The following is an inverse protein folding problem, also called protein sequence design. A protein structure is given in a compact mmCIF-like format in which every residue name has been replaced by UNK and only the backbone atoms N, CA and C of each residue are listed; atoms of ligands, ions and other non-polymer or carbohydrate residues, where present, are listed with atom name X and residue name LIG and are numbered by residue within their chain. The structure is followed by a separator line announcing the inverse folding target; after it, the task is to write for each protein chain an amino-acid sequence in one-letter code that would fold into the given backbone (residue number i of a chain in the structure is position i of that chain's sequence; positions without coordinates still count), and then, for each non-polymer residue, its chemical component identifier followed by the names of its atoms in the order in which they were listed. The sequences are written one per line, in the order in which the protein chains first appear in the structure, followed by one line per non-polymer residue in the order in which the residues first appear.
data_IF_819380486986
#
_entry.id   IF_819380486986
#
_cell.length_a   1.000
_cell.length_b   1.000
_cell.length_c   1.000
_cell.angle_alpha   90.00
_cell.angle_beta   90.00
_cell.angle_gamma   90.00
#
_symmetry.space_group_name_H-M   'P 1'
#
loop_
_entity.id
_entity.type
_entity.pdbx_description
1 polymer ?
#
# COMPACT_ATOMS: atom_id res chain seq x y z
N UNK A 1 4.76 -9.55 -34.03
CA UNK A 1 5.45 -9.33 -32.81
C UNK A 1 7.08 -9.19 -32.99
N UNK A 2 7.81 -10.14 -33.61
CA UNK A 2 9.56 -9.60 -33.80
C UNK A 2 9.78 -8.52 -35.04
N UNK A 3 9.06 -7.81 -35.64
CA UNK A 3 9.45 -7.08 -36.29
C UNK A 3 9.07 -5.72 -35.71
N UNK A 4 8.07 -5.57 -34.62
CA UNK A 4 7.77 -4.47 -34.24
C UNK A 4 8.89 -4.11 -33.30
N UNK A 5 9.50 -5.15 -32.48
CA UNK A 5 11.04 -5.27 -31.20
C UNK A 5 11.84 -4.98 -32.34
N UNK A 6 11.83 -4.81 -33.19
CA UNK A 6 13.52 -4.65 -34.04
C UNK A 6 13.16 -3.42 -34.17
N UNK A 7 11.83 -2.69 -34.87
CA UNK A 7 11.74 -1.43 -35.68
C UNK A 7 11.95 -0.14 -34.12
N UNK A 8 11.02 -0.99 -32.87
CA UNK A 8 11.21 0.41 -31.93
C UNK A 8 12.65 -0.20 -31.10
N UNK A 9 13.26 -1.58 -31.05
CA UNK A 9 14.87 -1.27 -30.75
C UNK A 9 15.83 -0.40 -31.56
N UNK A 10 15.54 0.00 -33.11
CA UNK A 10 16.31 0.59 -34.11
C UNK A 10 15.67 1.99 -33.53
N UNK A 11 14.64 2.63 -33.07
CA UNK A 11 13.97 4.02 -32.46
C UNK A 11 14.60 3.87 -30.89
N UNK A 12 14.78 3.20 -30.14
CA UNK A 12 16.00 3.56 -28.86
C UNK A 12 16.79 3.82 -29.00
N UNK A 13 17.92 3.13 -30.29
CA UNK A 13 18.86 2.92 -30.86
C UNK A 13 19.03 4.41 -31.56
N UNK A 14 18.45 4.93 -32.18
CA UNK A 14 18.15 6.02 -32.75
C UNK A 14 17.81 8.03 -31.45
N UNK A 15 17.45 7.12 -30.84
CA UNK A 15 17.13 8.23 -29.77
C UNK A 15 16.69 7.52 -28.33
N UNK A 16 17.47 7.61 -27.89
CA UNK A 16 17.84 6.56 -26.70
C UNK A 16 17.32 7.85 -25.15
N UNK A 17 16.64 8.72 -25.03
CA UNK A 17 16.29 10.07 -24.39
C UNK A 17 14.83 9.69 -24.65
N UNK A 18 14.23 9.20 -25.77
CA UNK A 18 12.25 9.37 -25.31
C UNK A 18 12.14 7.95 -24.74
N UNK A 19 11.30 8.58 -23.88
CA UNK A 19 10.72 7.61 -23.04
C UNK A 19 9.99 6.99 -23.84
N UNK A 20 9.16 7.20 -24.54
CA UNK A 20 8.00 7.02 -25.16
C UNK A 20 8.01 5.36 -26.59
N UNK A 21 9.60 5.90 -26.49
CA UNK A 21 10.02 4.45 -27.28
C UNK A 21 10.65 3.77 -26.42
N UNK A 22 11.09 3.94 -25.46
CA UNK A 22 11.27 3.15 -24.56
C UNK A 22 9.88 2.04 -23.96
N UNK A 23 9.20 2.84 -23.31
CA UNK A 23 7.91 2.89 -23.22
C UNK A 23 7.06 1.34 -24.23
N UNK A 24 6.98 1.83 -25.26
CA UNK A 24 6.64 1.13 -26.51
C UNK A 24 7.46 -0.30 -26.62
N UNK A 25 8.85 -0.10 -26.63
CA UNK A 25 10.30 -1.38 -26.38
C UNK A 25 9.46 -2.17 -25.52
N UNK A 26 8.91 -1.74 -24.34
CA UNK A 26 8.82 -2.35 -23.33
C UNK A 26 7.53 -3.26 -23.26
N UNK A 27 6.23 -2.27 -23.86
CA UNK A 27 5.00 -3.57 -24.18
C UNK A 27 5.50 -4.49 -25.28
N UNK A 28 5.91 -4.38 -26.27
CA UNK A 28 6.13 -5.50 -27.33
C UNK A 28 7.27 -6.19 -26.66
N UNK A 29 8.23 -5.99 -25.99
CA UNK A 29 9.25 -7.85 -25.10
C UNK A 29 8.46 -8.07 -24.52
N UNK A 30 7.33 -7.30 -23.52
CA UNK A 30 6.55 -8.22 -22.61
C UNK A 30 5.40 -9.01 -23.54
N UNK A 31 4.94 -8.36 -24.55
CA UNK A 31 3.54 -9.52 -25.57
C UNK A 31 5.00 -10.44 -26.59
N UNK A 32 5.93 -10.15 -26.44
CA UNK A 32 6.60 -11.69 -26.95
C UNK A 32 7.17 -12.46 -25.68
N UNK A 33 7.09 -12.39 -24.33
CA UNK A 33 7.45 -13.28 -23.42
C UNK A 33 8.52 -12.96 -22.80
N UNK A 34 9.28 -11.85 -23.18
CA UNK A 34 10.27 -11.27 -22.63
C UNK A 34 9.94 -10.48 -21.58
N UNK A 35 9.83 -11.09 -20.13
CA UNK A 35 9.82 -9.98 -19.20
C UNK A 35 10.90 -9.28 -18.75
N UNK A 36 11.77 -9.39 -18.94
CA UNK A 36 12.97 -8.88 -18.18
C UNK A 36 13.67 -8.04 -18.54
N UNK A 37 13.46 -7.88 -20.28
CA UNK A 37 13.92 -7.10 -21.18
C UNK A 37 12.71 -5.97 -21.22
N UNK A 38 11.42 -6.41 -21.24
CA UNK A 38 10.49 -5.23 -20.54
C UNK A 38 10.45 -4.50 -19.82
N UNK A 39 10.95 -5.52 -18.54
CA UNK A 39 11.05 -4.43 -16.71
C UNK A 39 12.36 -3.17 -16.80
N UNK A 40 12.92 -3.87 -17.55
CA UNK A 40 14.43 -2.90 -18.19
C UNK A 40 13.89 -1.59 -18.63
N UNK A 41 12.85 -1.92 -19.92
CA UNK A 41 12.83 -1.09 -20.47
C UNK A 41 11.66 -0.01 -19.83
N UNK A 42 11.31 -0.26 -19.47
CA UNK A 42 9.35 0.35 -18.62
C UNK A 42 10.55 1.37 -17.76
N UNK A 43 11.36 0.64 -16.58
CA UNK A 43 12.23 1.58 -15.50
C UNK A 43 13.39 2.21 -16.25
N UNK A 44 13.54 2.05 -17.37
CA UNK A 44 14.70 3.30 -18.37
C UNK A 44 13.24 4.45 -18.68
N UNK A 45 11.99 4.34 -18.96
CA UNK A 45 11.42 5.08 -19.64
C UNK A 45 11.10 5.61 -18.64
N UNK A 46 10.79 5.41 -17.07
CA UNK A 46 10.39 5.79 -16.07
C UNK A 46 11.44 6.87 -15.54
N UNK A 47 13.16 6.31 -15.79
CA UNK A 47 14.27 7.74 -15.45
C UNK A 47 13.93 8.76 -16.43
N UNK A 48 13.68 8.76 -17.88
CA UNK A 48 13.61 9.59 -18.57
C UNK A 48 12.15 10.69 -18.22
N UNK A 49 11.25 10.07 -18.42
CA UNK A 49 9.80 10.45 -17.73
C UNK A 49 9.60 10.02 -16.18
N UNK A 50 9.76 10.67 -15.41
CA UNK A 50 9.16 10.10 -14.13
C UNK A 50 8.31 10.28 -13.58
N UNK A 51 7.04 11.04 -14.41
CA UNK A 51 5.88 11.02 -14.23
C UNK A 51 5.12 9.97 -15.28
N UNK A 52 5.37 9.44 -15.95
CA UNK A 52 4.82 8.45 -17.21
C UNK A 52 4.11 7.29 -16.38
N UNK A 53 2.90 8.00 -15.96
CA UNK A 53 2.03 6.92 -15.22
C UNK A 53 1.54 5.65 -15.75
N UNK A 54 1.60 5.66 -16.94
CA UNK A 54 1.44 4.28 -18.09
C UNK A 54 2.73 3.05 -17.79
N UNK A 55 3.90 3.96 -17.83
CA UNK A 55 4.93 2.82 -17.60
C UNK A 55 5.15 2.18 -16.87
N UNK A 56 4.64 3.05 -15.61
CA UNK A 56 4.37 3.03 -13.71
C UNK A 56 3.38 1.88 -13.98
N UNK A 57 2.29 2.07 -14.26
CA UNK A 57 1.16 1.03 -13.89
C UNK A 57 1.57 -0.27 -14.83
N UNK A 58 2.36 -0.52 -16.00
CA UNK A 58 2.66 -1.39 -16.41
C UNK A 58 3.74 -2.27 -16.48
N UNK A 59 4.51 -1.50 -15.64
CA UNK A 59 6.02 -2.01 -14.69
C UNK A 59 4.84 -3.03 -13.14
N UNK A 60 3.87 -2.18 -12.94
CA UNK A 60 3.49 -3.00 -11.55
C UNK A 60 2.88 -4.25 -12.19
N UNK A 61 2.03 -4.32 -13.40
CA UNK A 61 1.39 -5.42 -13.75
C UNK A 61 2.40 -6.06 -14.16
N UNK A 62 3.31 -6.10 -14.97
CA UNK A 62 4.51 -7.23 -15.36
C UNK A 62 4.84 -7.62 -13.78
N UNK A 63 5.12 -7.01 -12.82
CA UNK A 63 6.31 -7.60 -11.71
C UNK A 63 5.11 -8.40 -10.94
N UNK A 64 3.66 -7.50 -10.88
CA UNK A 64 2.68 -8.61 -9.80
C UNK A 64 2.37 -10.07 -10.68
N UNK A 65 2.80 -10.14 -11.82
CA UNK A 65 2.70 -11.77 -13.09
C UNK A 65 3.50 -12.43 -13.43
N UNK A 66 4.65 -12.03 -12.80
CA UNK A 66 6.26 -12.85 -13.25
C UNK A 66 7.58 -12.28 -12.36
N UNK A 67 7.53 -13.51 -11.81
CA UNK A 67 8.87 -13.41 -11.38
C UNK A 67 10.15 -13.34 -11.91
N UNK A 68 10.90 -11.82 -11.82
CA UNK A 68 12.10 -11.47 -12.77
C UNK A 68 13.26 -12.41 -12.31
N UNK A 69 13.63 -13.15 -13.36
CA UNK A 69 14.89 -14.08 -13.12
C UNK A 69 15.91 -13.50 -12.52
N UNK A 70 16.86 -13.53 -11.58
CA UNK A 70 18.16 -12.63 -11.11
C UNK A 70 19.45 -12.51 -11.82
N UNK A 71 19.78 -11.10 -11.87
CA UNK A 71 20.94 -10.57 -12.68
C UNK A 71 19.85 -9.78 -13.56
N UNK A 72 18.65 -9.36 -13.57
CA UNK A 72 17.82 -8.17 -14.40
C UNK A 72 18.45 -6.97 -13.91
N UNK A 73 18.96 -6.01 -15.21
CA UNK A 73 19.12 -4.70 -14.76
C UNK A 73 18.31 -3.66 -14.65
N UNK A 74 17.76 -3.59 -13.78
CA UNK A 74 16.75 -2.50 -13.38
C UNK A 74 17.02 -1.14 -13.29
N UNK A 75 16.59 -0.19 -13.78
CA UNK A 75 17.19 1.14 -13.42
C UNK A 75 16.49 1.82 -11.88
N UNK A 76 17.74 2.05 -11.16
CA UNK A 76 16.89 2.31 -9.90
C UNK A 76 16.62 3.93 -9.54
N UNK A 77 16.30 4.69 -10.73
CA UNK A 77 15.73 5.94 -10.75
C UNK A 77 14.23 5.72 -11.26
N UNK A 78 14.32 5.13 -12.23
CA UNK A 78 13.06 4.19 -12.71
C UNK A 78 12.10 3.27 -11.80
N UNK A 79 12.58 2.76 -10.65
CA UNK A 79 11.85 2.19 -9.74
C UNK A 79 11.69 3.08 -9.22
N UNK A 80 12.35 3.94 -8.85
CA UNK A 80 12.19 5.00 -7.61
C UNK A 80 11.35 5.87 -8.22
N UNK A 81 11.03 6.02 -9.28
CA UNK A 81 10.00 6.87 -9.75
C UNK A 81 8.59 6.42 -10.18
N UNK A 82 9.14 4.80 -10.17
CA UNK A 82 7.52 3.89 -10.36
C UNK A 82 6.74 3.87 -8.85
N UNK A 83 7.00 4.20 -7.74
CA UNK A 83 7.24 3.81 -6.27
C UNK A 83 6.58 5.03 -6.03
N UNK A 84 6.67 6.77 -6.43
CA UNK A 84 5.78 7.62 -6.18
C UNK A 84 4.76 7.85 -7.00
N UNK A 85 4.35 7.09 -7.93
CA UNK A 85 3.08 6.79 -8.48
C UNK A 85 1.45 6.42 -7.79
N UNK A 86 0.52 7.47 -7.58
CA UNK A 86 -0.61 6.99 -6.85
C UNK A 86 -1.37 5.33 -7.29
N UNK A 87 -1.09 5.47 -8.81
CA UNK A 87 -1.94 5.06 -9.49
C UNK A 87 -1.62 3.35 -9.41
N UNK A 88 -0.42 3.24 -9.25
CA UNK A 88 0.30 1.75 -9.19
C UNK A 88 0.32 0.85 -7.41
N UNK A 89 -0.23 -0.27 -7.37
CA UNK A 89 -0.16 -0.91 -6.54
C UNK A 89 1.45 -1.30 -6.24
N UNK A 90 1.51 0.14 -4.82
CA UNK A 90 3.35 0.42 -4.50
C UNK A 90 3.75 -1.10 -3.86
N UNK A 91 3.25 -1.75 -3.09
CA UNK A 91 3.42 -3.00 -2.22
C UNK A 91 4.26 -4.35 -3.60
N UNK A 92 3.66 -4.20 -4.74
CA UNK A 92 4.02 -4.89 -5.54
C UNK A 92 5.59 -4.63 -5.90
N UNK A 93 5.14 -3.14 -6.18
CA UNK A 93 6.78 -2.53 -6.71
C UNK A 93 8.02 -2.63 -5.85
N UNK A 94 7.30 -2.47 -4.00
CA UNK A 94 8.54 -2.88 -3.48
C UNK A 94 9.00 -3.88 -3.24
N UNK A 95 8.10 -5.21 -3.03
CA UNK A 95 8.47 -6.27 -3.02
C UNK A 95 9.94 -6.78 -4.31
N UNK A 96 9.69 -6.25 -5.89
CA UNK A 96 10.29 -6.56 -6.59
C UNK A 96 11.30 -5.81 -6.14
N UNK A 97 11.52 -4.10 -5.86
CA UNK A 97 12.54 -3.19 -5.76
C UNK A 97 13.36 -3.89 -4.55
N UNK A 98 13.20 -4.64 -3.25
CA UNK A 98 13.46 -5.02 -2.62
C UNK A 98 13.84 -6.70 -2.82
N UNK A 99 13.36 -6.91 -3.99
CA UNK A 99 14.35 -8.25 -4.53
C UNK A 99 15.36 -8.24 -5.46
N UNK A 100 15.13 -6.77 -6.36
CA UNK A 100 16.77 -6.42 -7.03
C UNK A 100 17.52 -6.09 -5.95
N UNK A 101 17.42 -5.32 -5.00
CA UNK A 101 18.00 -4.66 -3.95
C UNK A 101 18.97 -5.92 -3.20
N UNK A 102 18.49 -6.61 -2.98
CA UNK A 102 18.54 -7.89 -2.06
C UNK A 102 20.06 -8.65 -2.76
N UNK A 103 19.88 -8.57 -4.14
CA UNK A 103 20.64 -9.29 -4.69
C UNK A 103 21.73 -8.44 -5.08
N UNK A 104 22.45 -6.73 -4.27
CA UNK A 104 23.24 -5.99 -5.20
C UNK A 104 24.14 -5.35 -3.85
N UNK A 105 25.24 -4.96 -3.61
CA UNK A 105 25.87 -4.30 -2.40
C UNK A 105 25.02 -3.03 -2.61
N UNK A 106 25.09 -2.58 -0.93
CA UNK A 106 24.77 -3.12 -0.23
C UNK A 106 24.70 -4.16 0.93
N UNK A 107 23.00 -4.12 0.50
CA UNK A 107 21.79 -5.30 0.97
C UNK A 107 22.45 -6.08 1.19
N UNK A 108 22.68 -7.16 0.03
CA UNK A 108 23.10 -8.57 -0.18
C UNK A 108 24.00 -8.61 0.68
N UNK A 109 25.35 -7.76 1.35
CA UNK A 109 26.51 -8.33 2.07
C UNK A 109 25.55 -8.33 3.43
N UNK A 110 24.85 -6.66 4.10
CA UNK A 110 24.04 -7.33 5.08
C UNK A 110 22.82 -8.15 5.32
N UNK A 111 22.33 -8.56 4.24
CA UNK A 111 21.67 -9.70 4.74
C UNK A 111 22.57 -10.96 4.97
N UNK A 112 23.41 -11.59 4.14
CA UNK A 112 24.57 -12.80 4.46
C UNK A 112 24.90 -12.62 5.37
N UNK A 113 25.86 -11.34 6.08
CA UNK A 113 26.35 -11.34 7.36
C UNK A 113 24.65 -11.75 8.55
N UNK A 114 23.46 -11.23 8.36
CA UNK A 114 22.72 -11.44 9.32
C UNK A 114 22.04 -12.84 9.57
N UNK A 115 22.07 -13.46 8.29
CA UNK A 115 22.36 -15.16 8.28
C UNK A 115 23.09 -15.54 9.15
N UNK A 116 24.30 -15.18 8.90
CA UNK A 116 25.38 -15.76 9.48
C UNK A 116 25.93 -15.91 10.91
N UNK A 117 25.41 -14.33 11.24
CA UNK A 117 25.99 -13.89 12.51
C UNK A 117 24.66 -13.48 13.48
N UNK A 118 23.69 -13.19 12.48
CA UNK A 118 22.63 -12.69 13.42
C UNK A 118 22.47 -11.30 13.48
N UNK A 119 20.96 -10.73 13.18
CA UNK A 119 20.62 -9.68 13.08
C UNK A 119 21.02 -8.33 13.58
N UNK A 120 21.24 -8.91 15.35
CA UNK A 120 21.48 -8.02 15.84
C UNK A 120 22.70 -7.41 15.54
N UNK A 121 23.68 -8.16 15.07
CA UNK A 121 25.24 -7.81 14.39
C UNK A 121 25.48 -7.01 13.23
N UNK A 122 24.34 -7.36 12.50
CA UNK A 122 24.36 -6.70 11.15
C UNK A 122 23.35 -5.80 11.52
N UNK A 123 23.02 -5.02 11.80
CA UNK A 123 21.83 -3.73 12.44
C UNK A 123 23.02 -3.08 13.03
N UNK A 124 23.93 -3.56 14.22
CA UNK A 124 24.97 -2.48 15.00
C UNK A 124 26.00 -2.24 14.16
N UNK A 125 26.11 -3.11 13.12
CA UNK A 125 27.30 -2.74 11.99
C UNK A 125 27.29 -1.83 10.91
N UNK A 126 25.35 -2.24 10.53
CA UNK A 126 24.94 -1.19 9.88
C UNK A 126 24.56 0.60 10.66
N UNK A 127 24.62 0.60 11.77
CA UNK A 127 24.51 1.77 12.34
C UNK A 127 25.53 2.15 13.04
N UNK A 128 26.17 1.41 13.75
CA UNK A 128 27.66 2.01 14.38
C UNK A 128 29.16 1.29 13.55
N UNK A 129 28.61 0.46 12.54
CA UNK A 129 30.11 0.00 12.11
C UNK A 129 30.53 0.19 11.15
N UNK A 130 30.69 -0.60 10.17
CA UNK A 130 31.15 -0.59 8.42
C UNK A 130 30.09 -0.55 7.46
N UNK A 131 29.12 -1.08 7.78
CA UNK A 131 28.12 -1.34 6.70
C UNK A 131 27.32 -0.03 6.25
N UNK A 132 27.49 1.25 6.52
CA UNK A 132 26.84 2.82 6.75
C UNK A 132 26.31 2.78 5.46
N UNK A 133 27.04 2.28 3.81
CA UNK A 133 26.10 2.71 2.69
C UNK A 133 24.75 2.65 2.66
N UNK A 134 23.98 1.70 3.18
CA UNK A 134 22.80 1.66 2.69
C UNK A 134 21.84 2.89 3.73
N UNK A 135 22.32 3.29 4.61
CA UNK A 135 21.74 4.42 5.58
C UNK A 135 21.49 5.27 4.79
N UNK A 136 22.09 5.97 3.55
CA UNK A 136 22.05 7.03 2.70
C UNK A 136 21.51 6.19 0.90
N UNK A 137 21.08 5.17 0.74
CA UNK A 137 20.61 4.09 -0.28
C UNK A 137 19.20 4.77 -0.54
N UNK A 138 19.09 6.04 -1.70
CA UNK A 138 17.86 7.01 -1.77
C UNK A 138 16.50 5.73 -2.58
N UNK A 139 17.24 4.48 -2.90
CA UNK A 139 16.00 3.82 -3.44
C UNK A 139 15.89 2.80 -2.31
N UNK A 140 16.74 1.98 -1.24
CA UNK A 140 15.70 1.52 -0.15
C UNK A 140 15.18 2.12 0.34
N UNK A 141 15.53 3.27 0.98
CA UNK A 141 14.57 4.36 1.48
C UNK A 141 13.13 4.68 1.08
N UNK A 142 13.48 4.99 -0.35
CA UNK A 142 11.80 5.44 -1.09
C UNK A 142 10.98 3.97 -0.93
N UNK A 143 11.68 2.80 -0.87
CA UNK A 143 10.86 1.73 -1.12
C UNK A 143 10.11 1.42 0.05
N UNK A 144 10.81 1.91 1.42
CA UNK A 144 10.62 1.22 2.85
C UNK A 144 9.44 2.31 3.65
N UNK A 145 9.65 3.61 2.51
CA UNK A 145 8.15 4.65 2.72
C UNK A 145 6.68 4.38 2.21
N UNK A 146 7.04 3.84 1.24
CA UNK A 146 6.05 3.58 0.10
C UNK A 146 5.35 2.33 -0.24
N UNK A 147 5.72 1.22 0.20
CA UNK A 147 5.53 -0.21 0.38
C UNK A 147 5.63 -1.14 1.44
N UNK A 148 5.06 -1.93 1.73
CA UNK A 148 5.34 -2.62 2.64
C UNK A 148 6.02 -4.04 2.66
N UNK A 149 7.47 -4.18 3.45
CA UNK A 149 8.18 -4.79 3.35
C UNK A 149 7.66 -6.03 3.61
N UNK A 150 7.64 -7.38 2.71
CA UNK A 150 6.91 -8.96 3.25
C UNK A 150 8.12 -9.60 3.08
N UNK A 151 9.49 -9.59 3.00
CA UNK A 151 10.31 -10.40 2.89
C UNK A 151 11.24 -10.86 4.09
N UNK A 152 11.36 -12.00 4.70
CA UNK A 152 11.41 -12.39 5.92
C UNK A 152 13.08 -12.06 6.13
N UNK A 153 13.54 -12.35 5.95
CA UNK A 153 15.46 -11.55 6.13
C UNK A 153 15.47 -10.14 6.01
N UNK A 154 14.48 -9.25 5.45
CA UNK A 154 14.60 -7.92 5.37
C UNK A 154 13.66 -7.39 6.81
N UNK A 155 12.70 -8.02 6.92
CA UNK A 155 12.16 -8.12 8.28
C UNK A 155 12.96 -8.02 9.87
N UNK A 156 13.43 -9.32 9.47
CA UNK A 156 14.08 -9.59 10.34
C UNK A 156 15.16 -8.41 10.79
N UNK A 157 16.12 -8.00 9.68
CA UNK A 157 17.03 -7.32 10.08
C UNK A 157 16.76 -5.84 9.96
N UNK A 158 15.20 -5.17 9.67
CA UNK A 158 14.89 -3.92 10.06
C UNK A 158 14.22 -3.85 11.44
N UNK A 159 13.95 -5.12 11.97
CA UNK A 159 13.55 -5.32 13.57
C UNK A 159 14.56 -5.31 14.19
N UNK A 160 15.72 -5.96 13.91
CA UNK A 160 16.96 -6.05 14.86
C UNK A 160 17.64 -4.07 14.60
N UNK A 161 17.56 -3.66 13.20
CA UNK A 161 18.11 -2.01 13.19
C UNK A 161 16.90 -1.29 14.18
N UNK A 162 15.40 -1.41 14.03
CA UNK A 162 14.62 -0.80 15.00
C UNK A 162 14.95 -1.10 16.50
N UNK A 163 15.36 -2.08 16.72
CA UNK A 163 16.09 -2.63 18.05
C UNK A 163 17.37 -1.82 18.88
N UNK A 164 18.33 -1.68 17.54
CA UNK A 164 19.67 -0.98 17.52
C UNK A 164 19.34 -0.07 18.37
N UNK A 165 18.62 1.04 17.44
CA UNK A 165 17.80 2.46 17.80
C UNK A 165 17.81 3.01 18.82
N UNK A 166 16.97 1.53 19.58
CA UNK A 166 16.55 1.57 20.71
C UNK A 166 16.87 1.55 21.77
N UNK A 167 18.07 0.46 21.75
CA UNK A 167 18.81 -0.07 22.57
C UNK A 167 20.29 0.44 23.01
N UNK A 168 20.99 0.67 21.78
CA UNK A 168 22.81 0.80 21.34
C UNK A 168 23.15 1.77 20.69
N UNK A 169 22.35 2.47 19.96
CA UNK A 169 22.84 3.74 19.46
C UNK A 169 22.17 5.27 20.11
N UNK A 170 23.63 5.83 20.53
CA UNK A 170 23.65 7.01 21.54
C UNK A 170 23.06 8.06 20.67
N UNK A 171 22.51 9.09 21.11
CA UNK A 171 21.68 9.80 20.65
C UNK A 171 22.64 10.91 19.88
N UNK A 172 23.59 11.08 20.05
CA UNK A 172 24.66 12.19 19.12
C UNK A 172 25.04 11.43 18.02
N UNK A 173 24.37 9.64 17.82
CA UNK A 173 24.46 9.31 16.15
C UNK A 173 23.64 9.95 14.97
N UNK A 174 22.16 10.32 16.27
CA UNK A 174 21.50 11.04 15.10
C UNK A 174 21.38 12.52 14.50
N UNK A 175 22.86 13.06 14.44
CA UNK A 175 23.36 14.07 14.08
C UNK A 175 23.83 13.94 12.59
N UNK A 176 24.02 12.68 12.45
CA UNK A 176 23.76 12.32 10.47
C UNK A 176 22.43 11.96 10.27
N UNK A 177 22.53 12.95 8.99
CA UNK A 177 21.53 12.96 8.40
C UNK A 177 21.17 11.80 7.92
N UNK A 178 21.99 10.82 7.37
CA UNK A 178 21.59 9.60 6.89
C UNK A 178 20.98 8.96 7.87
N UNK A 179 21.35 8.91 8.80
CA UNK A 179 20.85 8.17 10.18
C UNK A 179 19.38 8.11 10.20
N UNK A 180 19.19 9.29 10.07
CA UNK A 180 18.20 10.11 10.66
C UNK A 180 17.25 9.97 9.30
N UNK A 181 17.60 10.20 8.06
CA UNK A 181 16.33 9.40 7.47
C UNK A 181 15.96 8.38 7.29
N UNK A 182 17.14 7.03 7.73
CA UNK A 182 16.90 6.11 8.12
C UNK A 182 15.74 5.40 9.17
N UNK A 183 16.07 6.43 9.68
CA UNK A 183 15.37 6.32 11.21
C UNK A 183 13.64 6.66 10.55
N UNK A 184 13.67 7.70 10.14
CA UNK A 184 12.09 8.29 9.52
C UNK A 184 11.67 7.45 8.38
N UNK A 185 12.70 6.81 7.60
CA UNK A 185 12.24 5.50 6.90
C UNK A 185 11.21 4.50 7.16
N UNK A 186 12.05 3.72 8.26
CA UNK A 186 11.90 2.86 9.10
C UNK A 186 10.46 3.19 9.82
N UNK A 187 10.65 4.28 10.41
CA UNK A 187 8.99 4.66 11.15
C UNK A 187 7.85 4.94 10.47
N UNK A 188 8.30 4.97 9.19
CA UNK A 188 7.05 5.13 8.44
C UNK A 188 6.56 3.85 7.97
N UNK A 189 7.94 2.94 7.89
CA UNK A 189 7.59 1.42 7.42
C UNK A 189 6.62 0.80 8.78
N UNK A 190 7.00 1.29 9.59
CA UNK A 190 6.32 0.55 10.85
C UNK A 190 5.19 1.24 10.77
N UNK A 191 4.67 2.39 10.49
CA UNK A 191 3.51 3.27 10.48
C UNK A 191 2.23 2.00 9.31
N UNK A 192 2.99 1.69 8.17
CA UNK A 192 2.45 1.14 7.07
C UNK A 192 2.17 -0.31 7.66
N UNK A 193 3.34 -0.97 8.07
CA UNK A 193 2.77 -2.07 8.16
C UNK A 193 1.92 -2.18 9.49
N UNK A 194 1.24 -1.25 10.49
CA UNK A 194 0.85 -1.33 11.41
C UNK A 194 1.26 -1.77 13.12
N UNK A 195 2.69 -2.07 13.10
CA UNK A 195 3.38 -2.17 14.48
C UNK A 195 3.34 -3.89 14.22
N UNK A 196 3.30 -4.51 13.48
CA UNK A 196 3.15 -5.92 13.50
C UNK A 196 4.35 -6.57 14.03
N UNK A 197 5.67 -5.95 13.84
CA UNK A 197 6.66 -6.76 14.05
C UNK A 197 7.25 -6.59 15.78
N UNK A 198 7.59 -7.96 16.43
CA UNK A 198 7.39 -8.49 17.37
C UNK A 198 8.42 -7.35 18.64
N UNK A 199 8.22 -6.90 19.64
CA UNK A 199 9.21 -6.10 20.93
C UNK A 199 9.25 -7.17 21.74
N UNK A 200 11.35 -7.45 21.91
CA UNK A 200 11.90 -8.13 23.13
C UNK A 200 11.34 -7.72 24.68
N UNK A 201 11.49 -8.62 25.66
CA UNK A 201 11.11 -7.55 27.03
C UNK A 201 11.98 -6.79 27.17
N UNK A 202 13.39 -6.48 26.85
CA UNK A 202 14.14 -5.51 27.06
C UNK A 202 13.77 -4.07 26.36
N UNK A 203 12.83 -4.54 25.17
CA UNK A 203 13.06 -3.30 24.20
C UNK A 203 11.58 -2.24 25.21
N UNK A 204 10.78 -3.70 25.88
CA UNK A 204 8.95 -2.95 26.46
C UNK A 204 9.75 -2.65 27.77
N UNK A 205 10.81 -2.77 28.30
CA UNK A 205 11.12 -2.03 29.66
C UNK A 205 11.64 -0.73 29.03
N UNK A 206 12.48 -0.43 28.50
CA UNK A 206 13.25 0.66 27.73
C UNK A 206 11.88 1.71 27.50
N UNK A 207 11.02 1.52 26.63
CA UNK A 207 10.05 2.48 26.23
C UNK A 207 9.08 2.74 27.76
N UNK A 208 8.88 1.65 28.43
CA UNK A 208 8.60 1.86 29.64
C UNK A 208 8.89 3.26 30.36
N UNK A 209 10.27 3.33 30.30
CA UNK A 209 11.86 4.02 31.25
C UNK A 209 11.70 5.32 30.57
N UNK A 210 10.81 5.75 28.96
CA UNK A 210 11.48 6.74 28.67
C UNK A 210 10.06 7.30 28.07
N UNK A 211 9.64 8.89 29.04
CA UNK A 211 8.70 9.49 28.45
C UNK A 211 9.35 10.15 27.93
N UNK A 212 8.25 11.14 26.47
CA UNK A 212 8.36 11.86 25.87
C UNK A 212 7.75 12.77 25.63
N UNK A 213 8.44 14.38 26.02
CA UNK A 213 7.39 15.24 25.92
C UNK A 213 6.91 15.94 24.80
N UNK A 214 5.73 15.55 24.55
CA UNK A 214 4.84 15.67 22.80
C UNK A 214 4.98 17.45 22.17
N UNK A 215 4.84 18.62 23.66
CA UNK A 215 5.03 20.08 23.41
C UNK A 215 6.85 20.04 23.27
N UNK A 216 7.36 19.46 23.13
CA UNK A 216 8.99 19.49 23.23
C UNK A 216 9.21 19.45 22.13
N UNK A 217 8.66 18.21 21.04
CA UNK A 217 8.76 17.37 19.87
C UNK A 217 8.34 19.00 19.05
N UNK A 218 7.24 19.23 19.34
CA UNK A 218 6.31 20.39 18.30
C UNK A 218 7.18 21.75 18.64
N UNK A 219 7.89 22.04 19.84
CA UNK A 219 8.62 23.26 19.91
C UNK A 219 10.19 23.11 19.13
N UNK A 220 9.97 21.80 18.84
CA UNK A 220 11.57 21.74 17.72
C UNK A 220 12.48 21.13 18.40
N UNK A 221 12.52 20.53 19.54
CA UNK A 221 13.65 20.19 20.31
C UNK A 221 14.64 18.90 19.61
N UNK A 222 15.58 19.15 19.64
CA UNK A 222 16.35 18.30 18.81
C UNK A 222 16.19 16.80 20.03
N UNK A 223 16.73 16.92 21.30
CA UNK A 223 16.47 15.83 21.83
C UNK A 223 15.10 14.63 22.25
N UNK A 224 14.12 15.50 22.23
CA UNK A 224 12.65 14.94 21.98
C UNK A 224 11.88 14.56 20.95
N UNK A 225 12.39 14.88 19.45
CA UNK A 225 12.41 14.46 17.94
C UNK A 225 13.40 13.14 18.18
N UNK A 226 14.58 13.31 18.12
CA UNK A 226 15.32 12.02 18.45
C UNK A 226 14.61 10.76 18.95
N UNK A 227 14.04 10.96 20.43
CA UNK A 227 13.16 9.83 21.23
C UNK A 227 12.31 9.48 20.34
N UNK A 228 11.40 10.60 19.49
CA UNK A 228 10.48 10.41 18.90
C UNK A 228 10.61 9.52 18.43
N UNK A 229 11.36 10.01 17.44
CA UNK A 229 11.54 8.92 16.18
C UNK A 229 11.29 7.56 16.17
N UNK A 230 12.31 7.51 17.19
CA UNK A 230 12.52 6.06 17.90
C UNK A 230 11.14 5.54 18.51
N UNK A 231 10.43 6.30 19.59
CA UNK A 231 8.96 5.91 19.69
C UNK A 231 7.93 5.07 19.06
N UNK A 232 8.31 6.53 17.76
CA UNK A 232 7.46 6.29 16.65
C UNK A 232 7.87 5.09 15.55
N UNK A 233 8.33 4.54 15.51
CA UNK A 233 8.62 2.94 15.26
C UNK A 233 8.00 1.76 15.85
N UNK A 234 7.29 1.94 17.12
CA UNK A 234 7.16 0.89 17.98
C UNK A 234 5.04 1.12 17.96
N UNK A 235 4.83 2.50 18.59
CA UNK A 235 3.15 3.40 19.14
C UNK A 235 2.86 4.29 17.65
N UNK A 236 1.84 4.48 17.49
CA UNK A 236 1.50 5.75 16.66
C UNK A 236 1.87 7.19 17.15
N UNK A 237 2.10 8.31 15.86
CA UNK A 237 2.99 9.39 17.03
C UNK A 237 1.82 10.54 17.89
N UNK A 238 0.32 9.51 17.52
CA UNK A 238 -0.83 10.03 18.08
C UNK A 238 -0.64 9.69 19.73
N UNK A 239 0.15 8.95 20.08
CA UNK A 239 0.34 8.48 21.59
C UNK A 239 1.32 9.79 22.22
N UNK A 240 1.83 10.27 21.91
CA UNK A 240 2.82 11.52 22.28
C UNK A 240 2.41 12.81 21.55
N UNK A 241 1.84 12.60 20.25
CA UNK A 241 1.46 14.25 20.15
C UNK A 241 0.27 14.68 20.07
N UNK A 242 -0.52 13.55 20.42
CA UNK A 242 -2.17 13.92 20.36
C UNK A 242 -2.33 13.73 18.85
N UNK A 243 -3.76 14.49 18.66
CA UNK A 243 -4.45 14.76 17.60
C UNK A 243 -4.14 16.36 17.12
N UNK A 244 -2.46 16.55 16.29
CA UNK A 244 -2.45 18.22 16.67
C UNK A 244 -3.01 18.18 14.95
N UNK A 245 -3.03 19.49 14.67
CA UNK A 245 -3.91 20.23 13.36
C UNK A 245 -2.08 20.02 13.06
N UNK A 246 -2.20 19.62 11.30
CA UNK A 246 -0.80 19.78 10.75
C UNK A 246 0.35 21.13 11.07
N UNK A 247 -0.39 22.14 10.94
CA UNK A 247 0.24 23.98 10.99
C UNK A 247 0.71 23.95 12.72
N UNK A 248 0.54 22.70 13.53
CA UNK A 248 1.46 22.72 14.96
C UNK A 248 2.63 21.97 14.59
N UNK A 249 2.90 21.56 13.75
CA UNK A 249 4.24 21.12 13.22
C UNK A 249 5.18 21.47 12.62
N UNK A 250 4.74 22.82 12.59
CA UNK A 250 5.43 23.58 11.69
C UNK A 250 7.07 23.93 11.92
N UNK A 251 7.20 23.65 13.31
CA UNK A 251 8.72 23.97 13.80
C UNK A 251 9.34 22.50 14.42
N UNK A 252 8.66 21.38 13.78
CA UNK A 252 9.24 20.04 14.01
C UNK A 252 10.54 20.11 13.76
N UNK A 253 11.40 19.47 13.99
CA UNK A 253 12.75 19.11 13.49
C UNK A 253 13.03 17.71 13.57
N UNK A 254 13.99 17.32 12.70
CA UNK A 254 14.38 17.78 11.58
C UNK A 254 13.45 17.76 10.44
N UNK A 255 13.47 19.29 9.17
CA UNK A 255 12.31 18.78 8.13
C UNK A 255 12.07 17.43 7.63
N UNK A 256 13.04 16.16 7.70
CA UNK A 256 12.95 14.70 7.30
C UNK A 256 11.46 14.58 8.18
N UNK A 257 11.53 14.30 9.15
CA UNK A 257 10.39 14.06 10.01
C UNK A 257 9.17 15.22 10.37
N UNK A 258 9.38 16.27 9.84
CA UNK A 258 8.29 16.97 9.58
C UNK A 258 7.27 16.67 8.72
N UNK A 259 7.45 16.34 7.30
CA UNK A 259 7.53 16.53 6.32
C UNK A 259 7.03 15.02 6.49
N UNK A 260 6.93 13.96 7.19
CA UNK A 260 6.52 12.64 7.36
C UNK A 260 5.13 12.84 8.16
N UNK A 261 5.24 13.84 9.05
CA UNK A 261 4.21 13.83 9.95
C UNK A 261 3.25 14.82 9.61
N UNK A 262 3.20 15.80 9.12
CA UNK A 262 2.79 16.54 8.18
C UNK A 262 1.86 15.61 7.09
N UNK A 263 2.88 14.72 6.43
CA UNK A 263 2.09 13.66 5.18
C UNK A 263 0.80 12.92 6.48
N UNK A 264 1.41 12.11 7.76
CA UNK A 264 0.60 11.55 7.99
C UNK A 264 -0.56 12.08 8.92
N UNK A 265 -0.43 12.99 9.52
CA UNK A 265 -1.49 13.94 10.07
C UNK A 265 -2.73 14.50 8.91
N UNK A 266 -2.24 14.89 8.27
CA UNK A 266 -2.92 15.06 7.03
C UNK A 266 -3.74 13.83 6.51
N UNK A 267 -3.15 12.99 6.73
CA UNK A 267 -4.20 11.63 6.47
C UNK A 267 -5.01 11.38 7.20
N UNK A 268 -4.63 11.58 8.67
CA UNK A 268 -5.96 10.76 9.40
C UNK A 268 -6.67 12.01 9.74
N UNK A 269 -6.27 13.66 9.40
CA UNK A 269 -7.71 14.70 9.29
C UNK A 269 -8.74 14.03 7.98
N UNK A 270 -8.39 13.75 7.12
CA UNK A 270 -8.85 13.20 5.73
C UNK A 270 -10.11 12.16 6.21
N UNK A 271 -9.14 11.33 6.70
CA UNK A 271 -9.60 10.19 7.47
C UNK A 271 -11.11 10.41 8.37
N UNK A 272 -10.79 10.93 9.05
CA UNK A 272 -11.99 11.27 10.29
C UNK A 272 -12.82 12.03 9.68
N UNK A 273 -12.56 13.34 8.95
CA UNK A 273 -13.46 14.14 8.45
C UNK A 273 -14.41 13.15 7.42
N UNK A 274 -13.76 12.54 6.45
CA UNK A 274 -14.44 11.50 5.59
C UNK A 274 -15.31 10.47 6.69
N UNK A 275 -15.03 10.08 7.54
CA UNK A 275 -16.01 8.91 8.26
C UNK A 275 -16.71 9.80 8.79
N UNK A 276 -17.16 10.97 9.17
CA UNK A 276 -18.21 11.83 10.24
C UNK A 276 -18.86 12.20 8.77
N UNK A 277 -18.75 12.09 7.69
CA UNK A 277 -19.87 12.30 6.25
C UNK A 277 -20.33 11.28 5.86
N UNK A 278 -19.72 9.86 6.24
CA UNK A 278 -20.58 8.09 6.02
C UNK A 278 -22.07 8.26 6.28
N UNK A 279 -22.95 8.20 4.86
CA UNK A 279 -24.20 8.15 5.50
C UNK A 279 -24.69 6.71 6.52
N UNK A 280 -25.09 6.56 7.81
CA UNK A 280 -25.44 5.66 8.99
C UNK A 280 -26.50 4.87 7.75
N UNK A 281 -27.04 3.62 7.46
CA UNK A 281 -28.02 2.44 7.71
C UNK A 281 -28.55 2.74 8.92
N UNK A 282 -28.30 3.00 10.21
CA UNK A 282 -28.99 2.85 11.52
C UNK A 282 -28.02 2.25 12.48
N UNK A 283 -28.56 1.62 13.69
CA UNK A 283 -27.42 2.01 14.96
C UNK A 283 -27.17 0.15 14.77
N UNK A 284 -25.97 0.50 15.81
CA UNK A 284 -25.17 -1.04 16.05
C UNK A 284 -25.65 -1.26 17.51
N UNK A 285 -26.63 -2.16 17.73
CA UNK A 285 -27.19 -2.65 19.44
C UNK A 285 -25.90 -4.01 19.54
N UNK A 286 -25.36 -4.57 18.69
CA UNK A 286 -24.91 -5.83 19.47
C UNK A 286 -23.61 -5.30 20.10
N UNK A 287 -23.22 -6.16 21.53
CA UNK A 287 -22.04 -5.48 21.58
C UNK A 287 -20.99 -6.22 21.46
N UNK A 288 -20.78 -7.53 20.63
CA UNK A 288 -19.57 -7.80 19.70
C UNK A 288 -19.51 -6.91 18.56
N UNK A 289 -20.43 -6.65 17.75
CA UNK A 289 -20.36 -5.70 16.64
C UNK A 289 -19.45 -4.18 17.45
N UNK A 290 -20.27 -3.61 18.42
CA UNK A 290 -19.44 -2.23 19.38
C UNK A 290 -17.92 -2.81 19.32
N UNK A 291 -17.92 -3.68 20.18
CA UNK A 291 -16.60 -3.74 20.20
C UNK A 291 -15.51 -3.82 19.14
N UNK A 292 -15.60 -4.81 17.94
CA UNK A 292 -15.18 -5.19 16.69
C UNK A 292 -14.89 -3.52 16.39
N UNK A 293 -15.85 -2.84 16.30
CA UNK A 293 -15.98 -1.44 15.88
C UNK A 293 -14.99 -0.62 16.30
N UNK A 294 -14.92 -0.57 17.59
CA UNK A 294 -13.92 0.36 18.32
C UNK A 294 -12.58 -0.11 18.33
N UNK A 295 -12.00 -1.28 18.34
CA UNK A 295 -10.63 -1.63 18.33
C UNK A 295 -10.46 -1.20 16.52
N UNK A 296 -10.94 -1.35 15.32
CA UNK A 296 -10.77 -0.70 14.54
C UNK A 296 -11.23 0.24 14.34
N UNK A 297 -11.80 1.48 15.19
CA UNK A 297 -11.78 3.14 15.28
C UNK A 297 -10.53 3.53 15.30
N UNK A 298 -9.18 2.57 16.13
CA UNK A 298 -8.11 3.13 16.64
C UNK A 298 -7.14 3.01 15.48
N UNK A 299 -7.19 2.21 14.44
CA UNK A 299 -6.65 1.98 13.48
C UNK A 299 -7.27 1.08 12.30
N UNK A 300 -7.78 2.21 11.05
CA UNK A 300 -8.31 0.76 10.02
C UNK A 300 -7.20 0.04 9.79
N UNK A 301 -7.73 -1.13 9.82
CA UNK A 301 -7.15 -2.58 8.99
C UNK A 301 -7.87 -3.42 7.93
N UNK A 302 -7.27 -3.72 6.48
CA UNK A 302 -5.73 -3.70 6.43
C UNK A 302 -5.37 -2.34 5.85
N UNK A 303 -4.74 -1.43 6.36
CA UNK A 303 -4.24 -0.28 5.24
C UNK A 303 -3.73 -1.24 4.17
N UNK A 304 -3.62 -0.46 2.67
CA UNK A 304 -3.33 -0.52 1.43
C UNK A 304 -3.16 0.17 0.59
N UNK A 305 -1.71 0.49 0.12
CA UNK A 305 -1.48 1.69 -0.68
C UNK A 305 -1.45 1.66 -2.02
N UNK A 306 -2.04 0.75 -2.89
CA UNK A 306 -2.45 0.70 -3.98
C UNK A 306 -3.28 -0.45 -4.39
N UNK A 307 -3.87 -0.52 -5.51
CA UNK A 307 -4.54 -1.98 -5.91
C UNK A 307 -4.21 -2.30 -7.61
N UNK A 308 -3.57 -3.48 -7.67
CA UNK A 308 -3.58 -3.58 -9.10
C UNK A 308 -4.97 -3.41 -9.65
N UNK A 309 -5.21 -2.78 -10.61
CA UNK A 309 -6.37 -2.45 -11.90
C UNK A 309 -6.27 -3.18 -13.19
N UNK A 310 -6.58 -3.54 -14.33
CA UNK A 310 -7.23 -3.96 -15.20
C UNK A 310 -7.40 -2.72 -16.06
N UNK A 311 -6.48 -3.00 -17.12
CA UNK A 311 -6.49 -1.63 -18.25
C UNK A 311 -8.18 -1.20 -18.72
N UNK A 312 -8.62 -0.67 -18.85
CA UNK A 312 -10.07 0.18 -19.49
C UNK A 312 -10.45 -1.45 -20.29
N UNK A 313 -11.55 -2.15 -20.51
CA UNK A 313 -11.90 -2.89 -21.10
C UNK A 313 -11.16 -4.62 -21.07
N UNK A 314 -9.58 -4.37 -20.05
CA UNK A 314 -9.21 -5.72 -20.02
C UNK A 314 -10.23 -6.75 -19.36
N UNK A 315 -10.43 -6.07 -18.28
CA UNK A 315 -11.54 -7.07 -16.81
C UNK A 315 -12.22 -7.92 -17.46
N UNK A 316 -12.83 -7.06 -18.45
CA UNK A 316 -14.71 -7.77 -19.09
C UNK A 316 -13.69 -8.66 -20.11
N UNK A 317 -12.52 -8.20 -20.62
CA UNK A 317 -12.00 -9.75 -21.62
C UNK A 317 -11.45 -10.66 -21.11
N UNK A 318 -11.25 -10.71 -20.04
CA UNK A 318 -10.58 -11.99 -19.06
C UNK A 318 -11.98 -12.33 -18.74
N UNK A 319 -12.81 -11.86 -18.00
CA UNK A 319 -13.89 -12.70 -17.84
C UNK A 319 -14.69 -13.09 -19.10
N UNK A 320 -14.70 -12.51 -20.50
CA UNK A 320 -15.10 -13.45 -21.44
C UNK A 320 -14.38 -14.88 -21.41
N UNK A 321 -13.57 -14.92 -20.91
CA UNK A 321 -12.48 -16.32 -21.36
C UNK A 321 -13.23 -17.41 -20.67
N UNK A 322 -13.85 -17.15 -19.64
CA UNK A 322 -14.33 -17.70 -18.24
C UNK A 322 -16.05 -17.79 -18.30
N UNK A 323 -16.32 -16.93 -18.79
CA UNK A 323 -18.04 -16.66 -18.71
C UNK A 323 -18.62 -16.49 -20.05
N UNK A 324 -19.70 -17.00 -20.35
CA UNK A 324 -20.33 -16.96 -21.97
C UNK A 324 -20.65 -15.21 -22.02
N UNK A 325 -20.54 -14.85 -23.38
CA UNK A 325 -20.97 -13.33 -23.70
C UNK A 325 -22.32 -13.22 -23.41
N UNK A 326 -23.23 -14.12 -23.52
CA UNK A 326 -24.56 -13.59 -23.16
C UNK A 326 -24.92 -13.53 -21.60
N UNK A 327 -23.86 -14.66 -20.29
CA UNK A 327 -24.07 -14.43 -19.02
C UNK A 327 -23.48 -12.78 -18.33
N UNK A 328 -22.71 -12.69 -19.38
CA UNK A 328 -21.88 -11.37 -19.38
C UNK A 328 -22.57 -9.98 -20.06
N UNK A 329 -23.77 -10.15 -20.33
CA UNK A 329 -24.25 -8.99 -21.31
C UNK A 329 -24.87 -7.61 -20.67
N UNK A 330 -25.26 -7.83 -19.39
CA UNK A 330 -25.44 -6.95 -18.37
C UNK A 330 -24.53 -5.56 -17.98
N UNK A 331 -23.19 -6.14 -18.32
CA UNK A 331 -21.88 -5.44 -17.83
C UNK A 331 -21.87 -4.15 -18.85
N UNK A 332 -22.82 -4.35 -20.01
CA UNK A 332 -22.64 -3.52 -21.16
C UNK A 332 -24.17 -2.30 -20.46
N UNK A 333 -24.69 -2.53 -19.59
CA UNK A 333 -25.66 -1.46 -19.02
C UNK A 333 -25.46 -1.43 -17.70
N UNK A 334 -25.90 -0.14 -17.04
CA UNK A 334 -25.65 0.39 -15.91
C UNK A 334 -26.46 -1.10 -14.40
N UNK A 335 -25.18 -1.38 -13.87
CA UNK A 335 -25.85 -1.97 -12.47
C UNK A 335 -24.79 -2.23 -11.46
N UNK A 336 -25.90 -2.59 -10.40
CA UNK A 336 -25.19 -2.30 -8.67
C UNK A 336 -24.82 -3.77 -8.18
N UNK A 337 -23.63 -2.67 -7.27
CA UNK A 337 -22.49 -4.35 -6.75
C UNK A 337 -22.84 -3.61 -5.34
N UNK A 338 -22.74 -5.06 -4.44
CA UNK A 338 -22.96 -4.57 -3.12
C UNK A 338 -22.26 -5.35 -2.49
N UNK A 339 -21.12 -4.79 -1.36
CA UNK A 339 -20.20 -5.61 -1.18
C UNK A 339 -19.89 -5.42 0.36
N UNK A 340 -20.17 -6.15 1.15
CA UNK A 340 -20.86 -6.28 2.42
C UNK A 340 -19.74 -6.50 3.47
N UNK A 341 -19.37 -5.88 4.37
CA UNK A 341 -18.11 -6.28 5.08
C UNK A 341 -16.73 -5.71 3.85
N UNK A 342 -16.82 -4.34 3.87
CA UNK A 342 -15.71 -3.91 2.61
C UNK A 342 -14.41 -3.58 3.64
N UNK A 343 -14.47 -3.19 4.36
CA UNK A 343 -13.48 -2.57 5.72
C UNK A 343 -12.99 -1.81 4.91
N UNK A 344 -11.65 -1.39 4.98
CA UNK A 344 -10.82 -0.50 4.04
C UNK A 344 -10.52 0.10 2.59
N UNK A 345 -12.03 -0.82 2.21
CA UNK A 345 -12.44 -0.39 0.51
C UNK A 345 -11.82 -1.16 -0.43
N UNK A 346 -10.63 -1.88 0.14
CA UNK A 346 -9.61 -2.45 -1.10
C UNK A 346 -10.53 -3.36 -2.15
N UNK A 347 -11.12 -4.00 -1.87
CA UNK A 347 -11.69 -4.72 -2.74
C UNK A 347 -12.67 -4.04 -3.81
N UNK A 348 -13.51 -3.19 -2.66
CA UNK A 348 -14.29 -2.23 -3.33
C UNK A 348 -14.18 -1.47 -4.26
N UNK A 349 -12.98 -0.38 -4.03
CA UNK A 349 -12.36 0.15 -5.02
C UNK A 349 -11.93 -0.64 -6.25
N UNK A 350 -11.31 -1.79 -5.97
CA UNK A 350 -11.03 -2.55 -7.52
C UNK A 350 -12.15 -2.90 -8.06
N UNK A 351 -13.12 -3.20 -7.52
CA UNK A 351 -14.25 -3.87 -8.23
C UNK A 351 -15.01 -2.30 -8.82
N UNK A 352 -14.77 -1.03 -8.33
CA UNK A 352 -15.03 0.05 -9.31
C UNK A 352 -14.24 0.32 -10.26
N UNK A 353 -13.10 0.08 -10.42
CA UNK A 353 -11.92 0.31 -10.84
C UNK A 353 -12.13 -0.52 -12.53
N UNK A 354 -12.35 -2.10 -12.19
CA UNK A 354 -12.21 -3.35 -12.96
C UNK A 354 -13.70 -3.55 -13.65
N UNK A 355 -14.92 -3.12 -12.88
CA UNK A 355 -16.43 -3.10 -13.58
C UNK A 355 -16.38 -1.86 -14.74
N UNK A 356 -15.47 -0.79 -13.96
CA UNK A 356 -15.76 0.42 -14.58
C UNK A 356 -16.94 1.36 -15.28
N UNK A 357 -17.21 2.39 -15.70
CA UNK A 357 -18.65 3.07 -15.30
C UNK A 357 -19.91 2.95 -15.54
N UNK A 358 -20.02 1.85 -15.72
CA UNK A 358 -21.56 0.91 -15.50
C UNK A 358 -21.63 0.14 -14.04
N UNK A 359 -20.70 -0.29 -13.78
CA UNK A 359 -20.83 -0.64 -11.97
C UNK A 359 -21.04 0.87 -11.27
N UNK A 360 -22.02 0.59 -10.31
CA UNK A 360 -22.31 1.35 -9.07
C UNK A 360 -21.95 0.48 -7.88
N UNK A 361 -21.01 0.61 -7.20
CA UNK A 361 -20.27 -0.09 -6.38
C UNK A 361 -20.60 0.73 -4.90
N UNK A 362 -21.17 -0.44 -4.14
CA UNK A 362 -21.50 0.12 -2.94
C UNK A 362 -20.92 -0.85 -1.77
N UNK A 363 -20.06 -0.33 -0.82
CA UNK A 363 -19.46 -0.66 0.27
C UNK A 363 -20.07 -0.74 1.60
N UNK A 364 -20.18 -1.76 2.30
CA UNK A 364 -20.95 -1.41 3.33
C UNK A 364 -19.80 -1.91 4.75
N UNK A 365 -19.84 -1.58 6.01
CA UNK A 365 -18.69 -1.82 6.88
C UNK A 365 -19.45 -1.47 8.09
N UNK A 366 -19.28 -1.97 9.30
CA UNK A 366 -19.59 -1.20 10.84
C UNK A 366 -18.67 -0.05 11.17
N UNK A 367 -17.73 0.12 11.05
CA UNK A 367 -16.56 0.92 10.92
C UNK A 367 -15.99 2.39 10.14
N UNK A 368 -16.20 3.32 11.19
CA UNK A 368 -16.41 4.27 10.54
C UNK A 368 -15.01 4.71 9.93
N UNK A 369 -13.80 4.78 10.50
CA UNK A 369 -12.66 5.31 10.23
C UNK A 369 -12.18 4.46 8.97
N UNK A 370 -12.47 3.35 9.01
CA UNK A 370 -12.37 2.26 7.55
C UNK A 370 -12.97 1.98 6.62
N UNK A 371 -14.53 2.94 6.75
CA UNK A 371 -14.84 3.46 5.80
C UNK A 371 -14.55 4.77 5.19
N UNK A 372 -14.08 5.58 6.14
CA UNK A 372 -13.46 7.15 6.15
C UNK A 372 -12.26 6.99 5.11
N UNK A 373 -11.26 6.44 5.57
CA UNK A 373 -10.00 5.53 4.40
C UNK A 373 -10.43 4.52 3.29
N UNK A 374 -11.16 3.84 2.86
CA UNK A 374 -12.29 3.57 1.64
C UNK A 374 -12.67 4.77 1.06
N UNK A 375 -13.27 5.80 1.58
CA UNK A 375 -13.23 7.54 0.63
C UNK A 375 -12.18 7.62 0.51
N UNK A 376 -11.46 8.23 1.03
CA UNK A 376 -10.10 8.85 0.50
C UNK A 376 -9.50 7.47 -0.45
N UNK A 377 -9.03 6.52 -0.47
CA UNK A 377 -8.34 5.70 -1.67
C UNK A 377 -9.33 5.67 -2.56
N UNK A 378 -10.79 5.76 -2.75
CA UNK A 378 -11.55 6.13 -3.97
C UNK A 378 -11.41 6.97 -4.63
N UNK A 379 -11.20 8.01 -4.21
CA UNK A 379 -10.91 9.30 -4.64
C UNK A 379 -9.68 9.77 -4.98
N UNK A 380 -7.98 8.94 -4.41
CA UNK A 380 -6.79 8.96 -5.00
C UNK A 380 -6.97 8.05 -6.16
N UNK A 381 -7.48 7.42 -6.36
CA UNK A 381 -7.51 6.25 -7.47
C UNK A 381 -8.58 6.54 -8.53
N UNK A 382 -9.21 7.94 -8.49
CA UNK A 382 -10.22 8.17 -9.46
C UNK A 382 -11.26 7.01 -9.33
N UNK A 383 -11.70 6.18 -8.47
CA UNK A 383 -13.19 5.30 -8.57
C UNK A 383 -14.20 5.89 -8.70
N UNK A 384 -14.44 6.70 -9.14
CA UNK A 384 -16.03 7.46 -9.17
C UNK A 384 -17.13 6.67 -8.94
N UNK A 385 -17.16 5.29 -8.62
CA UNK A 385 -18.44 4.52 -9.16
C UNK A 385 -18.61 4.40 -7.32
N UNK A 386 -17.57 3.97 -6.82
CA UNK A 386 -17.93 3.37 -5.19
C UNK A 386 -18.04 4.76 -4.18
N UNK A 387 -19.20 4.21 -3.59
CA UNK A 387 -19.61 4.48 -2.52
C UNK A 387 -19.78 4.21 -1.12
N UNK A 388 -19.79 4.58 0.06
CA UNK A 388 -19.41 3.44 1.47
C UNK A 388 -20.88 3.72 2.19
N UNK A 389 -21.28 2.71 2.85
CA UNK A 389 -22.24 3.14 4.33
C UNK A 389 -21.92 2.48 5.36
N UNK A 390 -22.15 3.29 6.05
CA UNK A 390 -21.99 2.36 7.55
C UNK A 390 -23.25 1.50 8.10
N UNK A 391 -22.98 0.30 8.18
CA UNK A 391 -24.22 -0.60 8.21
C UNK A 391 -24.48 -0.95 9.65
N UNK A 392 -25.59 -1.19 10.18
CA UNK A 392 -26.10 -2.09 11.15
C UNK A 392 -25.63 -3.33 11.41
N UNK A 393 -25.57 -3.80 12.96
CA UNK A 393 -25.26 -5.02 13.31
C UNK A 393 -25.46 -6.34 12.81
N UNK A 394 -27.00 -6.00 11.75
CA UNK A 394 -27.34 -7.18 10.98
C UNK A 394 -27.76 -6.12 9.80
N UNK A 395 -27.33 -6.67 8.50
CA UNK A 395 -27.49 -6.48 7.26
C UNK A 395 -29.23 -6.73 7.35
N UNK A 396 -30.37 -5.83 7.83
CA UNK A 396 -31.33 -6.03 7.46
C UNK A 396 -32.40 -6.74 6.37
N UNK A 397 -32.87 -7.63 6.11
CA UNK A 397 -33.38 -8.10 4.93
C UNK A 397 -34.03 -7.13 3.77
N UNK A 398 -34.56 -6.16 4.71
CA UNK A 398 -34.91 -4.66 4.36
C UNK A 398 -33.95 -4.05 3.64
N UNK A 399 -33.02 -3.86 3.65
CA UNK A 399 -31.73 -3.29 3.31
C UNK A 399 -31.17 -4.42 1.96
N UNK A 400 -31.17 -5.31 2.25
CA UNK A 400 -30.99 -6.60 1.00
C UNK A 400 -31.80 -6.51 -0.26
N UNK A 401 -32.77 -6.45 0.14
CA UNK A 401 -34.25 -6.23 -0.90
C UNK A 401 -33.81 -4.64 -1.83
N UNK A 402 -33.38 -4.07 -1.66
CA UNK A 402 -32.61 -3.20 -2.35
C UNK A 402 -31.92 -3.10 -3.67
N UNK A 403 -31.01 -4.40 -2.90
CA UNK A 403 -29.75 -4.70 -3.76
C UNK A 403 -30.16 -6.21 -4.44
N UNK A 404 -31.19 -7.12 -4.49
CA UNK A 404 -31.67 -8.10 -4.71
C UNK A 404 -31.68 -9.27 -4.00
N UNK A 405 -32.54 -10.36 -4.03
CA UNK A 405 -32.84 -11.00 -3.18
C UNK A 405 -32.33 -12.48 -3.60
N UNK A 406 -31.07 -12.62 -2.61
CA UNK A 406 -29.70 -13.71 -2.11
C UNK A 406 -30.18 -14.53 -0.90
N UNK A 407 -29.95 -16.09 -1.13
CA UNK A 407 -30.29 -16.15 0.82
C UNK A 407 -29.01 -16.39 1.11
N UNK A 408 -29.08 -16.23 2.83
CA UNK A 408 -28.12 -16.25 3.77
C UNK A 408 -27.72 -17.61 4.02
N UNK A 409 -26.61 -18.09 4.15
CA UNK A 409 -26.03 -19.02 4.75
C UNK A 409 -25.88 -18.93 6.01
N UNK A 410 -27.05 -19.81 6.56
CA UNK A 410 -27.53 -19.96 8.51
C UNK A 410 -25.78 -20.35 9.25
N UNK A 411 -24.90 -19.91 9.00
CA UNK A 411 -24.18 -20.06 10.64
C UNK A 411 -23.67 -18.46 10.40
N UNK A 412 -23.83 -18.14 11.51
CA UNK A 412 -23.83 -17.21 11.78
C UNK A 412 -22.62 -16.51 12.74
N UNK A 413 -21.22 -17.03 12.37
CA UNK A 413 -19.81 -16.78 13.12
C UNK A 413 -18.56 -16.67 12.26
N UNK A 414 -18.82 -15.87 10.95
CA UNK A 414 -17.78 -15.50 10.05
C UNK A 414 -18.16 -13.90 9.58
N UNK A 415 -16.83 -13.45 9.29
CA UNK A 415 -16.91 -11.78 8.59
C UNK A 415 -17.08 -12.33 7.35
N UNK A 416 -17.99 -13.07 6.65
CA UNK A 416 -17.75 -12.92 5.14
C UNK A 416 -18.17 -12.13 4.71
N UNK A 417 -17.81 -11.67 3.31
CA UNK A 417 -17.94 -11.12 2.42
C UNK A 417 -19.39 -11.54 1.47
N UNK A 418 -20.21 -10.83 1.08
CA UNK A 418 -21.46 -11.23 0.95
C UNK A 418 -21.24 -10.27 -0.51
N UNK A 419 -21.47 -10.75 -1.47
CA UNK A 419 -21.30 -10.41 -3.27
C UNK A 419 -22.71 -10.12 -3.51
N UNK A 420 -23.65 -9.25 -4.17
CA UNK A 420 -24.56 -9.00 -4.69
C UNK A 420 -24.69 -8.22 -5.58
N UNK A 421 -24.98 -8.38 -7.40
CA UNK A 421 -24.68 -7.86 -8.41
C UNK A 421 -26.50 -7.88 -8.59
N UNK A 422 -26.76 -6.50 -9.26
CA UNK A 422 -28.01 -6.29 -9.79
C UNK A 422 -28.35 -5.61 -10.79
N UNK A 423 -28.61 -6.44 -12.31
CA UNK A 423 -29.15 -5.40 -12.95
C UNK A 423 -30.53 -5.01 -13.20
N UNK A 424 -30.21 -3.72 -13.63
CA UNK A 424 -31.41 -2.85 -14.04
C UNK A 424 -32.28 -3.09 -15.00
N UNK A 425 -32.13 -4.43 -15.77
CA UNK A 425 -32.39 -4.90 -17.40
C UNK A 425 -32.91 -6.41 -16.63
N UNK A 426 -33.74 -6.80 -15.57
CA UNK A 426 -34.38 -7.21 -14.99
C UNK A 426 -34.05 -9.23 -15.20
N UNK A 427 -32.64 -9.59 -15.90
CA UNK A 427 -32.06 -10.62 -15.71
C UNK A 427 -31.59 -11.43 -14.38
N UNK A 428 -32.43 -12.50 -13.85
CA UNK A 428 -32.17 -13.37 -13.28
C UNK A 428 -31.15 -14.83 -13.83
N UNK A 429 -30.31 -14.82 -13.74
CA UNK A 429 -29.50 -15.91 -13.92
C UNK A 429 -28.38 -16.70 -12.59
N UNK A 430 -28.80 -16.73 -10.86
CA UNK A 430 -28.18 -17.11 -10.04
C UNK A 430 -26.77 -17.78 -10.31
N UNK A 431 -26.88 -18.75 -11.05
CA UNK A 431 -25.75 -19.73 -11.23
C UNK A 431 -24.28 -19.05 -11.68
N UNK A 432 -24.12 -18.21 -12.68
CA UNK A 432 -22.73 -17.42 -12.72
C UNK A 432 -22.22 -16.78 -11.88
N UNK A 433 -23.24 -16.29 -11.05
CA UNK A 433 -22.42 -14.76 -10.62
C UNK A 433 -21.62 -15.59 -9.31
N UNK A 434 -21.44 -16.90 -8.83
CA UNK A 434 -20.68 -17.01 -7.42
C UNK A 434 -19.56 -17.41 -8.02
N UNK A 435 -19.33 -17.79 -9.59
CA UNK A 435 -18.06 -18.23 -10.03
C UNK A 435 -16.95 -16.60 -10.29
N UNK A 436 -18.06 -15.92 -10.91
CA UNK A 436 -17.34 -14.20 -11.25
C UNK A 436 -17.18 -13.61 -10.56
N UNK A 437 -17.28 -13.52 -9.11
CA UNK A 437 -17.22 -12.71 -8.20
C UNK A 437 -15.71 -13.27 -6.93
N UNK A 438 -15.37 -14.49 -8.01
CA UNK A 438 -14.35 -14.75 -6.82
C UNK A 438 -12.88 -14.76 -7.76
N UNK A 439 -12.68 -14.28 -9.04
CA UNK A 439 -11.92 -14.53 -10.07
C UNK A 439 -11.38 -12.82 -10.21
#
# INVERSE_FOLDING_TARGET
MLGAAKAFAAAVKADGNNAEHRFNLGIVLEAAGNTSGAAEQLTNALQIDPQMTAASRRLCWLLGRSKLPDGVRLNRQGLKAALTHDTADRDLLAAATLHHLSQTLPLRRILERGAQRGWRDAALDTCLGKDQEILGDSLFLETLRRGVVTSPAIEDFLTAVRAALLLDVPRARFEDLRLVRMAVALMQQCWLNEFVWAETPEELQALASQAIAGDMVLAGDRAAAQAFMVRSMYRPPTDVLGCVQPDALSRVEPQVLRDALVTRMTEEHEILDRARRIPRLGTIQDATSIKVATQYNVSPYPRWTGVLTYRENHYLKNLSTIFDNKELHFLRSPFEVLIAGCGTGRQAVSAALDYGPNARVTGLDITETSLGYASMMAERMNAKTFRSFKATSRISARSQRRFGSGSTSSNASACCTTWRVRSTAGVRSKSAWRRAASC
#
